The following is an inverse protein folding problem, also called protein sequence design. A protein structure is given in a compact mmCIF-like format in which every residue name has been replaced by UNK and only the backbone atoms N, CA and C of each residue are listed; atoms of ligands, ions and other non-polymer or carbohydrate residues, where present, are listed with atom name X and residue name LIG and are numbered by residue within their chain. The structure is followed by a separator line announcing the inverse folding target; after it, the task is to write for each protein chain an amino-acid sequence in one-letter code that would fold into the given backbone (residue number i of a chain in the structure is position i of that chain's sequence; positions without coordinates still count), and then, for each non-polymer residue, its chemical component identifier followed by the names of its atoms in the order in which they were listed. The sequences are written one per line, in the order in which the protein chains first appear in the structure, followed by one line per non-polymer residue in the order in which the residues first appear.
data_IF_410794984706
#
_entry.id   IF_410794984706
#
_cell.length_a   1.000
_cell.length_b   1.000
_cell.length_c   1.000
_cell.angle_alpha   90.00
_cell.angle_beta   90.00
_cell.angle_gamma   90.00
#
_symmetry.space_group_name_H-M   'P 1'
#
loop_
_entity.id
_entity.type
_entity.pdbx_description
1 polymer ?
#
# COMPACT_ATOMS: atom_id res chain seq x y z
N UNK A 1 11.63 -8.66 -3.39
CA UNK A 1 11.43 -6.76 -3.25
C UNK A 1 10.74 -5.84 -3.39
N UNK A 2 10.33 -5.61 -2.32
CA UNK A 2 9.12 -4.19 -2.32
C UNK A 2 10.04 -3.10 -2.90
N UNK A 3 9.76 -2.80 -3.99
CA UNK A 3 10.43 -1.69 -4.43
C UNK A 3 10.31 -0.26 -3.41
N UNK A 4 8.73 -0.22 -2.94
CA UNK A 4 8.01 0.86 -2.60
C UNK A 4 8.39 1.24 -0.83
N UNK A 5 8.31 0.11 -0.25
CA UNK A 5 8.73 -0.13 0.99
C UNK A 5 10.30 0.08 0.97
N UNK A 6 11.13 -0.38 0.50
CA UNK A 6 12.78 -0.37 0.85
C UNK A 6 12.65 1.13 0.18
N UNK A 7 11.89 2.04 -0.79
CA UNK A 7 12.41 4.01 -1.28
C UNK A 7 12.07 4.44 0.17
N UNK A 8 10.98 3.78 0.65
CA UNK A 8 10.25 4.45 1.44
C UNK A 8 11.18 4.50 3.25
N UNK A 9 12.04 3.43 3.11
CA UNK A 9 12.74 2.95 3.95
C UNK A 9 13.91 3.91 4.45
N UNK A 10 14.51 4.74 2.55
CA UNK A 10 15.38 4.58 2.39
C UNK A 10 15.37 6.26 2.81
N UNK A 11 14.57 6.74 2.35
CA UNK A 11 13.97 7.99 2.56
C UNK A 11 13.70 8.58 4.15
N UNK A 12 13.33 7.93 4.74
CA UNK A 12 12.70 7.80 5.96
C UNK A 12 14.12 7.27 7.21
N UNK A 13 15.56 6.85 6.55
CA UNK A 13 16.61 7.09 7.25
C UNK A 13 17.60 8.43 7.08
N UNK A 14 17.32 8.86 6.34
CA UNK A 14 18.01 9.79 5.34
C UNK A 14 17.18 11.07 6.07
N UNK A 15 15.89 11.23 6.36
CA UNK A 15 15.18 12.44 7.21
C UNK A 15 15.61 12.50 8.29
N UNK A 16 15.88 11.13 8.76
CA UNK A 16 15.93 10.69 10.50
C UNK A 16 17.44 11.24 10.79
N UNK A 17 18.10 11.19 10.31
CA UNK A 17 19.49 11.85 10.03
C UNK A 17 19.71 12.81 10.74
N UNK A 18 19.33 13.73 9.81
CA UNK A 18 19.02 15.44 9.55
C UNK A 18 18.07 16.06 11.05
N UNK A 19 16.80 15.24 11.34
CA UNK A 19 16.17 15.17 12.10
C UNK A 19 16.89 15.17 13.98
N UNK A 20 17.77 13.95 13.50
CA UNK A 20 18.88 13.69 14.31
C UNK A 20 19.28 15.00 14.96
N UNK A 21 19.87 15.80 13.85
CA UNK A 21 20.55 16.98 14.38
C UNK A 21 20.05 18.30 14.99
N UNK A 22 18.72 18.26 14.71
CA UNK A 22 17.60 19.67 15.61
C UNK A 22 16.67 18.77 16.17
N UNK A 23 16.54 17.81 16.33
CA UNK A 23 15.56 17.50 17.45
C UNK A 23 15.80 15.76 17.58
N UNK A 24 17.10 15.43 18.65
CA UNK A 24 17.35 14.38 19.00
C UNK A 24 16.46 12.89 19.33
N UNK A 25 15.37 13.16 20.11
CA UNK A 25 14.65 12.07 20.59
C UNK A 25 13.93 11.95 19.42
N UNK A 26 13.35 12.92 18.80
CA UNK A 26 12.55 11.97 17.36
C UNK A 26 13.32 11.44 16.34
N UNK A 27 14.30 12.28 15.87
CA UNK A 27 15.39 11.75 14.89
C UNK A 27 16.03 10.37 15.47
N UNK A 28 16.14 9.82 16.36
CA UNK A 28 16.59 8.26 16.92
C UNK A 28 15.33 7.21 16.18
N UNK A 29 14.54 7.94 17.04
CA UNK A 29 12.91 6.96 16.31
C UNK A 29 12.95 6.43 14.75
N UNK A 30 13.18 7.71 14.42
CA UNK A 30 12.92 7.52 12.38
C UNK A 30 14.13 6.97 12.24
N UNK A 31 15.53 7.00 12.86
CA UNK A 31 16.64 6.58 12.50
C UNK A 31 16.50 4.74 12.68
N UNK A 32 15.98 4.58 13.67
CA UNK A 32 15.86 2.79 13.51
C UNK A 32 14.56 2.53 13.01
N UNK A 33 13.40 3.63 12.68
CA UNK A 33 12.18 2.82 11.94
C UNK A 33 12.55 2.36 10.08
N UNK A 34 14.05 3.62 9.81
CA UNK A 34 14.41 3.52 8.64
C UNK A 34 14.99 2.05 8.40
N UNK A 35 15.59 1.32 8.93
CA UNK A 35 16.36 0.49 8.26
C UNK A 35 15.54 -0.61 8.78
N UNK A 36 14.47 -0.66 9.98
CA UNK A 36 13.21 -1.40 9.88
C UNK A 36 12.94 -1.93 8.58
N UNK A 37 12.44 -0.68 8.00
CA UNK A 37 11.64 -0.50 6.69
C UNK A 37 12.48 -1.13 5.43
N UNK A 38 14.03 -1.01 5.77
CA UNK A 38 14.91 -1.45 4.44
C UNK A 38 14.85 -2.78 4.72
N UNK A 39 15.19 -3.38 5.52
CA UNK A 39 15.17 -5.02 6.13
C UNK A 39 14.06 -5.49 5.74
N UNK A 40 12.54 -4.84 6.44
CA UNK A 40 11.62 -5.69 5.69
C UNK A 40 11.11 -5.78 4.02
N UNK A 41 11.38 -4.13 3.68
CA UNK A 41 10.82 -4.51 2.05
C UNK A 41 12.38 -5.56 1.49
N UNK A 42 13.28 -5.86 1.93
CA UNK A 42 14.01 -7.01 1.27
C UNK A 42 13.37 -8.01 1.84
N UNK A 43 12.73 -8.68 2.26
CA UNK A 43 11.81 -9.59 2.81
C UNK A 43 10.50 -9.87 2.14
N UNK A 44 9.61 -8.92 2.64
CA UNK A 44 8.34 -8.71 2.14
C UNK A 44 8.30 -9.07 0.38
N UNK A 45 7.44 -9.83 -0.05
CA UNK A 45 6.89 -9.44 -1.38
C UNK A 45 6.19 -8.08 -1.91
N UNK A 46 5.87 -7.97 -2.78
CA UNK A 46 4.93 -7.24 -3.12
C UNK A 46 3.73 -7.36 -2.68
N UNK A 47 2.47 -6.44 -2.22
CA UNK A 47 1.07 -7.19 -2.19
C UNK A 47 0.76 -7.43 -3.71
N UNK A 48 -0.24 -8.32 -3.70
CA UNK A 48 -0.64 -8.56 -4.89
C UNK A 48 -1.58 -7.65 -5.53
N UNK A 49 -1.60 -7.10 -6.69
CA UNK A 49 -1.96 -5.77 -7.25
C UNK A 49 -3.59 -6.39 -6.91
N UNK A 50 -3.85 -5.25 -6.56
CA UNK A 50 -6.25 -5.18 -6.52
C UNK A 50 -6.76 -5.75 -7.54
N UNK A 51 -6.35 -6.25 -8.68
CA UNK A 51 -6.83 -6.60 -9.90
C UNK A 51 -7.66 -7.86 -9.70
N UNK A 52 -8.96 -7.53 -10.30
CA UNK A 52 -9.82 -8.52 -10.39
C UNK A 52 -9.32 -10.17 -10.49
N UNK A 53 -9.44 -11.32 -9.48
CA UNK A 53 -9.47 -12.61 -10.16
C UNK A 53 -9.41 -13.23 -11.70
N UNK A 54 -10.66 -12.19 -12.31
CA UNK A 54 -10.91 -12.65 -13.87
C UNK A 54 -10.73 -11.16 -14.39
N UNK A 55 -10.13 -11.25 -15.55
CA UNK A 55 -10.93 -10.27 -16.32
C UNK A 55 -12.01 -10.02 -17.09
N UNK A 56 -12.89 -10.66 -16.61
CA UNK A 56 -14.46 -11.03 -16.60
C UNK A 56 -14.74 -9.90 -15.33
N UNK A 57 -14.60 -9.88 -14.32
CA UNK A 57 -14.70 -9.24 -12.76
C UNK A 57 -14.32 -7.60 -12.69
N UNK A 58 -14.84 -7.01 -12.11
CA UNK A 58 -14.74 -5.78 -11.70
C UNK A 58 -14.85 -5.80 -10.07
N UNK A 59 -14.68 -4.87 -9.81
CA UNK A 59 -14.76 -4.47 -7.87
C UNK A 59 -16.17 -3.40 -8.44
N UNK A 60 -17.22 -3.47 -7.41
CA UNK A 60 -18.30 -2.80 -7.32
C UNK A 60 -17.65 -1.12 -6.87
N UNK A 61 -18.25 -0.37 -7.15
CA UNK A 61 -17.52 1.10 -6.67
C UNK A 61 -18.19 1.91 -5.41
N UNK A 62 -19.29 0.87 -5.11
CA UNK A 62 -20.18 1.29 -3.66
C UNK A 62 -19.41 0.02 -2.09
N UNK A 63 -19.28 -1.00 -2.78
CA UNK A 63 -19.20 -1.81 -1.73
C UNK A 63 -17.73 -2.80 -1.62
N UNK A 64 -16.94 -2.36 -3.04
CA UNK A 64 -15.94 -3.07 -3.36
C UNK A 64 -15.92 -4.34 -3.19
N UNK A 65 -16.87 -5.16 -3.80
CA UNK A 65 -17.03 -6.51 -3.97
C UNK A 65 -16.50 -6.82 -5.10
N UNK A 66 -16.35 -8.22 -5.72
CA UNK A 66 -15.97 -8.22 -7.00
C UNK A 66 -16.68 -8.95 -7.57
N UNK A 67 -17.84 -8.19 -8.46
CA UNK A 67 -18.85 -8.96 -9.40
C UNK A 67 -18.07 -9.06 -10.52
N UNK A 68 -18.99 -9.65 -11.78
CA UNK A 68 -19.25 -9.44 -13.50
C UNK A 68 -19.49 -8.23 -13.78
N UNK A 69 -18.55 -8.04 -14.63
CA UNK A 69 -18.46 -6.84 -15.66
C UNK A 69 -19.81 -6.33 -15.90
N UNK A 70 -20.56 -7.14 -16.72
CA UNK A 70 -21.85 -7.32 -17.30
C UNK A 70 -22.73 -7.44 -16.69
N UNK A 71 -22.81 -7.27 -15.11
CA UNK A 71 -23.71 -6.88 -14.37
C UNK A 71 -23.76 -5.54 -14.19
N UNK A 72 -25.47 -5.08 -14.30
CA UNK A 72 -25.98 -3.53 -14.48
C UNK A 72 -25.67 -3.24 -12.83
N UNK A 73 -26.35 -4.16 -11.72
CA UNK A 73 -26.05 -3.70 -10.56
C UNK A 73 -25.55 -4.93 -9.86
N UNK A 74 -25.08 -4.26 -8.61
CA UNK A 74 -23.96 -5.14 -7.65
C UNK A 74 -25.09 -6.15 -7.47
N UNK A 75 -24.94 -7.68 -7.36
CA UNK A 75 -25.68 -8.53 -6.47
C UNK A 75 -25.80 -8.42 -4.91
N UNK A 76 -24.53 -7.55 -4.34
CA UNK A 76 -24.24 -7.74 -2.82
C UNK A 76 -25.13 -6.42 -2.29
N UNK A 77 -24.82 -5.41 -3.26
CA UNK A 77 -25.08 -3.82 -2.46
C UNK A 77 -26.44 -3.64 -3.22
N UNK A 78 -27.04 -4.24 -4.22
CA UNK A 78 -28.09 -3.65 -4.88
C UNK A 78 -28.00 -2.05 -5.75
N UNK A 79 -26.94 -1.46 -5.95
CA UNK A 79 -27.05 0.05 -6.14
C UNK A 79 -26.56 -0.52 -7.97
N UNK A 80 -26.52 0.19 -8.78
CA UNK A 80 -26.34 0.23 -9.99
C UNK A 80 -24.86 0.67 -10.18
N UNK A 81 -23.63 0.21 -10.80
CA UNK A 81 -22.99 -0.11 -10.88
C UNK A 81 -22.65 0.19 -12.14
N UNK A 82 -21.71 1.94 -12.50
CA UNK A 82 -22.18 2.25 -14.29
C UNK A 82 -20.76 2.75 -14.52
N UNK A 83 -19.32 1.87 -13.83
CA UNK A 83 -18.21 1.64 -15.00
C UNK A 83 -17.89 1.04 -16.00
#
# INVERSE_FOLDING_TARGET
MWPGLFLSGLFIALTGILVLYIFTPLGLLMMMAGPIMLILGLILKEPPPITPSDPNKRFCSFCLAEIDKNLKNCPYCGYPDNM
#
